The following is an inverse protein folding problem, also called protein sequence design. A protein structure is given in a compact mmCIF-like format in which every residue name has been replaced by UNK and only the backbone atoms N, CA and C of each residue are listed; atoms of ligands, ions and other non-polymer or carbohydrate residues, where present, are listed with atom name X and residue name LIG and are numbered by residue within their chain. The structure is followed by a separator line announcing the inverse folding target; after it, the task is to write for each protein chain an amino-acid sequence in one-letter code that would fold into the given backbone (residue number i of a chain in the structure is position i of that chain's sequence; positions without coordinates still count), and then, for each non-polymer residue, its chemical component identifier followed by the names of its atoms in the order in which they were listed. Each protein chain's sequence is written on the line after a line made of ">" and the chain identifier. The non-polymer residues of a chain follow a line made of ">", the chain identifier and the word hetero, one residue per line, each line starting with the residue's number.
data_IF_459128490957
#
_entry.id   IF_459128490957
#
_cell.length_a   1.000
_cell.length_b   1.000
_cell.length_c   1.000
_cell.angle_alpha   90.00
_cell.angle_beta   90.00
_cell.angle_gamma   90.00
#
_symmetry.space_group_name_H-M   'P 1'
#
loop_
_entity.id
_entity.type
_entity.pdbx_description
1 polymer ?
#
# COMPACT_ATOMS: atom_id res chain seq x y z
N UNK A 1 17.37 -54.86 34.19
CA UNK A 1 17.17 -53.84 33.17
C UNK A 1 15.51 -53.33 33.01
N UNK A 2 15.56 -51.95 33.39
CA UNK A 2 14.18 -51.31 33.00
C UNK A 2 13.84 -50.22 32.05
N UNK A 3 13.50 -50.53 30.66
CA UNK A 3 13.43 -50.10 29.79
C UNK A 3 12.73 -48.62 30.21
N UNK A 4 13.33 -47.16 29.77
CA UNK A 4 12.40 -45.69 29.82
C UNK A 4 11.21 -45.82 28.83
N UNK A 5 10.07 -45.50 29.41
CA UNK A 5 9.27 -45.12 29.00
C UNK A 5 9.22 -44.11 27.91
N UNK A 6 8.74 -44.66 26.47
CA UNK A 6 8.14 -44.01 25.15
C UNK A 6 7.47 -43.13 25.06
N UNK A 7 6.59 -43.18 25.84
CA UNK A 7 5.50 -42.38 25.88
C UNK A 7 5.51 -40.69 26.07
N UNK A 8 7.09 -40.20 27.02
CA UNK A 8 6.79 -38.93 27.09
C UNK A 8 7.48 -38.02 25.99
N UNK A 9 7.97 -38.57 25.04
CA UNK A 9 8.61 -38.12 24.03
C UNK A 9 8.06 -37.55 23.11
N UNK A 10 6.42 -38.62 22.85
CA UNK A 10 5.72 -37.93 21.23
C UNK A 10 5.55 -36.91 21.43
N UNK A 11 4.65 -36.35 22.90
CA UNK A 11 3.52 -35.17 23.00
C UNK A 11 4.23 -33.72 22.90
N UNK A 12 6.19 -33.84 23.25
CA UNK A 12 6.60 -32.71 23.71
C UNK A 12 6.67 -31.94 21.54
N UNK A 13 7.15 -33.10 20.80
CA UNK A 13 7.70 -32.62 19.44
C UNK A 13 6.25 -32.23 18.90
N UNK A 14 4.94 -32.07 18.84
CA UNK A 14 3.93 -31.38 18.38
C UNK A 14 3.27 -30.44 17.83
N UNK A 15 4.44 -29.96 19.53
CA UNK A 15 3.87 -28.53 19.99
C UNK A 15 4.60 -27.41 19.48
N UNK A 16 6.13 -27.35 19.02
CA UNK A 16 7.13 -26.90 18.55
C UNK A 16 6.86 -26.83 16.97
N UNK A 17 5.84 -27.63 16.29
CA UNK A 17 5.93 -27.73 14.92
C UNK A 17 4.30 -26.55 14.51
N UNK A 18 3.90 -26.17 15.25
CA UNK A 18 2.71 -25.03 15.47
C UNK A 18 3.16 -24.17 15.24
N UNK A 19 4.34 -23.15 15.49
CA UNK A 19 4.62 -22.28 15.85
C UNK A 19 5.02 -21.46 14.76
N UNK A 20 5.80 -22.47 13.21
CA UNK A 20 6.42 -21.59 12.35
C UNK A 20 5.82 -21.13 10.52
N UNK A 21 4.22 -21.03 10.98
CA UNK A 21 3.51 -20.30 10.05
C UNK A 21 2.71 -19.02 11.12
N UNK A 22 3.35 -18.20 10.79
CA UNK A 22 2.79 -16.86 11.35
C UNK A 22 3.68 -16.29 10.03
N UNK A 23 3.09 -16.28 8.96
CA UNK A 23 2.95 -15.64 7.53
C UNK A 23 2.56 -14.22 8.09
N UNK A 24 2.60 -13.51 7.95
CA UNK A 24 2.51 -11.87 8.72
C UNK A 24 2.03 -11.32 6.99
N UNK A 25 0.86 -11.65 6.68
CA UNK A 25 0.01 -11.36 5.34
C UNK A 25 -0.17 -9.96 6.42
N UNK A 26 0.77 -9.24 5.98
CA UNK A 26 -0.08 -7.39 6.39
C UNK A 26 -0.23 -7.06 4.87
N UNK A 27 -1.49 -7.43 4.10
CA UNK A 27 -2.12 -7.60 3.22
C UNK A 27 -2.68 -6.33 2.65
N UNK A 28 -2.62 -5.84 1.80
CA UNK A 28 -3.09 -4.28 0.97
C UNK A 28 -3.51 -3.54 2.50
N UNK A 29 -2.61 -2.31 2.37
CA UNK A 29 -2.68 -1.34 3.33
C UNK A 29 -3.77 0.09 2.64
N UNK A 30 -4.82 0.49 3.35
CA UNK A 30 -5.56 1.53 3.73
C UNK A 30 -5.72 3.00 4.20
N UNK A 31 -5.21 4.14 3.61
CA UNK A 31 -5.30 5.06 4.39
C UNK A 31 -5.62 6.90 3.98
N UNK A 32 -6.52 7.48 4.49
CA UNK A 32 -7.13 8.66 4.05
C UNK A 32 -6.34 9.57 5.12
N UNK A 33 -6.10 10.93 4.24
CA UNK A 33 -5.84 12.07 4.49
C UNK A 33 -6.81 13.38 4.18
N UNK A 34 -6.42 14.61 3.73
CA UNK A 34 -6.89 16.01 3.16
C UNK A 34 -6.02 16.53 2.68
N UNK A 35 -5.81 16.97 1.81
CA UNK A 35 -4.79 17.24 0.43
C UNK A 35 -5.15 18.72 0.38
N UNK A 36 -4.15 19.58 0.85
CA UNK A 36 -4.25 20.97 1.10
C UNK A 36 -5.51 21.68 1.90
N UNK A 37 -5.16 21.35 3.07
CA UNK A 37 -6.64 21.93 3.98
C UNK A 37 -7.04 23.14 3.95
N UNK A 38 -6.05 23.92 3.50
CA UNK A 38 -6.46 25.27 3.46
C UNK A 38 -7.14 25.23 1.93
N UNK A 39 -7.16 24.90 1.17
CA UNK A 39 -7.42 24.68 -0.43
C UNK A 39 -7.08 25.72 -1.39
N UNK A 40 -6.33 26.52 -1.08
CA UNK A 40 -5.44 27.61 -1.92
C UNK A 40 -4.77 27.33 -2.82
N UNK A 41 -3.87 26.04 -2.34
CA UNK A 41 -2.87 25.49 -3.61
C UNK A 41 -3.38 24.60 -4.40
N UNK A 42 -3.62 25.12 -6.08
CA UNK A 42 -4.34 24.21 -6.82
C UNK A 42 -3.03 22.87 -7.50
N UNK A 43 -1.97 23.10 -7.42
CA UNK A 43 -1.32 21.78 -7.59
C UNK A 43 -0.94 21.05 -6.16
N UNK A 44 -1.36 20.69 -5.02
CA UNK A 44 -1.49 20.47 -4.29
C UNK A 44 -0.70 18.90 -4.27
N UNK A 45 0.12 18.75 -3.36
CA UNK A 45 1.03 17.08 -3.51
C UNK A 45 1.55 16.93 -2.36
N UNK A 46 1.09 15.56 -2.38
CA UNK A 46 1.20 14.75 -0.68
C UNK A 46 2.31 13.82 -1.09
N UNK A 47 3.16 13.29 -0.20
CA UNK A 47 3.94 12.25 -0.65
C UNK A 47 4.40 11.39 -0.03
N UNK A 48 4.55 10.03 -0.04
CA UNK A 48 4.82 9.09 1.22
C UNK A 48 6.05 8.53 0.08
N UNK A 49 6.86 7.39 1.20
CA UNK A 49 7.77 6.06 0.30
C UNK A 49 6.70 4.82 1.01
N UNK A 50 7.12 4.12 0.12
CA UNK A 50 6.59 2.68 0.40
C UNK A 50 7.85 1.59 0.05
N UNK A 51 7.86 1.25 1.34
CA UNK A 51 8.98 0.12 1.10
C UNK A 51 8.47 -1.76 0.70
N UNK A 52 8.94 -2.10 -0.11
CA UNK A 52 8.41 -3.48 -0.39
C UNK A 52 9.27 -4.19 0.14
N UNK A 53 8.75 -5.55 0.50
CA UNK A 53 10.18 -6.41 0.84
C UNK A 53 10.40 -7.39 -0.23
N UNK A 54 11.55 -8.12 -0.26
CA UNK A 54 12.13 -9.56 -1.10
C UNK A 54 11.09 -10.20 -1.31
N UNK A 55 10.92 -10.90 -2.41
CA UNK A 55 9.96 -11.44 -3.01
C UNK A 55 8.62 -10.83 -4.05
N UNK A 56 8.84 -9.57 -3.55
CA UNK A 56 7.82 -8.64 -4.57
C UNK A 56 8.26 -8.52 -6.10
N UNK A 57 7.35 -8.47 -6.37
CA UNK A 57 7.32 -8.48 -8.32
C UNK A 57 6.82 -6.66 -8.61
N UNK A 58 5.99 -6.29 -8.10
CA UNK A 58 5.12 -4.94 -8.23
C UNK A 58 4.26 -4.17 -7.18
N UNK A 59 4.49 -2.84 -7.07
CA UNK A 59 3.75 -2.43 -6.37
C UNK A 59 2.53 -1.70 -7.02
N UNK A 60 1.57 -1.73 -6.55
CA UNK A 60 -0.13 -1.39 -6.71
C UNK A 60 -0.63 -0.57 -5.98
N UNK A 61 -1.13 0.88 -6.46
CA UNK A 61 -2.05 1.03 -5.64
C UNK A 61 -3.72 1.83 -6.83
N UNK A 62 -4.05 2.62 -6.03
CA UNK A 62 -5.19 3.23 -6.23
C UNK A 62 -5.78 4.49 -5.37
N UNK A 63 -6.66 5.68 -5.86
CA UNK A 63 -7.19 6.21 -4.62
C UNK A 63 -8.41 6.98 -5.42
N UNK A 64 -9.28 7.40 -3.88
CA UNK A 64 -10.63 7.70 -3.97
C UNK A 64 -10.83 8.94 -3.61
N UNK A 65 -11.17 10.08 -4.60
CA UNK A 65 -11.87 11.26 -3.73
C UNK A 65 -13.33 11.30 -3.07
N UNK A 66 -13.03 11.38 -1.33
CA UNK A 66 -14.27 10.64 -1.03
C UNK A 66 -14.81 12.94 -0.84
N UNK A 67 -14.77 13.76 -1.36
CA UNK A 67 -14.49 15.05 -1.69
C UNK A 67 -16.16 15.27 -2.01
N UNK A 68 -17.19 16.36 -2.42
CA UNK A 68 -17.58 17.07 -2.95
C UNK A 68 -17.56 17.00 -4.73
N UNK A 69 -18.05 16.27 -5.91
CA UNK A 69 -17.59 16.91 -7.11
C UNK A 69 -17.05 18.08 -7.06
N UNK A 70 -16.41 18.77 -7.80
CA UNK A 70 -15.97 19.99 -8.22
C UNK A 70 -15.83 19.73 -10.01
N UNK A 71 -16.22 20.87 -10.79
CA UNK A 71 -16.36 20.59 -12.22
C UNK A 71 -14.57 20.74 -12.30
N UNK A 72 -13.64 19.99 -12.79
CA UNK A 72 -11.86 20.33 -13.44
C UNK A 72 -11.08 20.13 -11.80
N UNK A 73 -11.75 19.97 -11.20
CA UNK A 73 -10.92 19.29 -9.91
C UNK A 73 -10.80 17.59 -9.52
N UNK A 74 -9.79 17.35 -9.85
CA UNK A 74 -9.28 15.51 -10.34
C UNK A 74 -8.37 15.36 -9.48
N UNK A 75 -8.50 14.07 -8.64
CA UNK A 75 -7.12 13.68 -7.66
C UNK A 75 -6.55 12.51 -8.02
N UNK A 76 -5.65 12.67 -8.25
CA UNK A 76 -4.81 11.38 -9.17
C UNK A 76 -3.50 10.37 -8.27
N UNK A 77 -3.27 9.69 -8.06
CA UNK A 77 -2.10 8.60 -7.11
C UNK A 77 -1.04 8.37 -8.53
N UNK A 78 -0.10 8.74 -8.22
CA UNK A 78 1.26 8.87 -9.15
C UNK A 78 2.16 7.61 -8.01
N UNK A 79 2.71 6.35 -8.65
CA UNK A 79 3.89 5.55 -8.61
C UNK A 79 4.76 5.77 -9.60
N UNK A 80 5.92 5.58 -9.02
CA UNK A 80 7.71 6.21 -9.25
C UNK A 80 8.23 5.20 -8.90
N UNK A 81 9.67 4.51 -9.70
CA UNK A 81 10.24 3.81 -9.11
C UNK A 81 11.12 3.87 -9.97
N UNK A 82 12.31 3.87 -9.80
CA UNK A 82 13.95 4.34 -11.12
C UNK A 82 13.29 5.21 -11.98
N UNK A 83 12.80 4.43 -13.24
CA UNK A 83 12.62 5.21 -14.36
C UNK A 83 11.24 4.55 -14.60
N UNK A 84 10.85 4.02 -14.05
CA UNK A 84 9.15 3.26 -14.28
C UNK A 84 8.16 4.67 -13.22
N UNK A 85 7.21 5.03 -13.84
CA UNK A 85 6.13 5.46 -13.24
C UNK A 85 4.24 5.23 -13.89
N UNK A 86 3.93 6.04 -13.23
CA UNK A 86 2.37 5.13 -14.16
C UNK A 86 1.31 5.94 -12.98
N UNK A 87 0.00 6.36 -13.15
CA UNK A 87 -0.88 7.54 -12.67
C UNK A 87 -2.07 6.70 -12.57
N UNK A 88 -2.87 7.01 -12.10
CA UNK A 88 -4.68 6.64 -12.14
C UNK A 88 -5.54 7.72 -11.06
N UNK A 89 -6.22 7.99 -11.80
CA UNK A 89 -7.06 9.27 -11.31
C UNK A 89 -8.44 8.48 -10.98
N UNK A 90 -9.18 9.49 -9.86
CA UNK A 90 -10.54 9.17 -9.40
C UNK A 90 -11.14 10.16 -10.01
N UNK A 91 -12.67 9.27 -10.33
CA UNK A 91 -13.47 9.88 -11.36
C UNK A 91 -14.37 9.80 -10.62
N UNK A 92 -15.79 10.77 -10.07
CA UNK A 92 -17.14 10.99 -10.24
C UNK A 92 -17.15 10.09 -8.54
N UNK A 93 -16.03 10.25 -7.80
CA UNK A 93 -16.08 9.97 -6.37
C UNK A 93 -15.89 8.58 -6.18
N UNK A 94 -15.44 7.68 -7.14
CA UNK A 94 -15.68 6.33 -7.38
C UNK A 94 -13.74 6.26 -7.36
N UNK A 95 -13.59 4.83 -6.95
CA UNK A 95 -11.94 4.41 -6.62
C UNK A 95 -10.98 4.33 -8.28
N UNK A 96 -10.58 5.18 -8.78
CA UNK A 96 -9.27 5.37 -9.47
C UNK A 96 -8.87 3.40 -9.83
N UNK A 97 -8.79 3.08 -11.21
CA UNK A 97 -8.20 2.32 -11.58
C UNK A 97 -7.16 1.82 -10.50
N UNK A 98 -6.78 0.86 -10.51
CA UNK A 98 -5.61 -0.15 -9.91
C UNK A 98 -4.44 0.09 -10.97
N UNK A 99 -3.67 1.07 -10.60
CA UNK A 99 -2.20 1.07 -11.48
C UNK A 99 -0.84 0.21 -10.99
N UNK A 100 -0.01 -0.29 -11.34
CA UNK A 100 1.12 -1.08 -10.67
C UNK A 100 2.38 -0.47 -11.93
N UNK A 101 3.32 -0.61 -10.85
CA UNK A 101 5.17 -0.57 -10.82
C UNK A 101 5.61 -1.60 -10.88
N UNK A 102 6.17 -2.47 -12.23
CA UNK A 102 6.86 -4.01 -11.91
C UNK A 102 8.52 -3.55 -11.28
N UNK A 103 9.11 -3.13 -10.33
CA UNK A 103 10.04 -3.00 -9.92
C UNK A 103 10.73 -3.43 -9.23
N UNK A 104 10.08 -5.23 -8.88
CA UNK A 104 10.47 -5.56 -7.36
C UNK A 104 10.68 -5.01 -6.60
N UNK A 105 11.25 -5.69 -5.41
CA UNK A 105 11.74 -5.44 -3.83
C UNK A 105 12.06 -4.08 -3.55
N UNK A 106 12.02 -2.99 -2.41
CA UNK A 106 12.56 -2.03 -2.49
C UNK A 106 11.42 -0.69 -2.49
N UNK A 107 12.40 0.39 -2.33
CA UNK A 107 11.59 1.90 -2.28
C UNK A 107 10.67 1.86 -3.55
N UNK A 108 9.53 2.46 -3.17
CA UNK A 108 8.88 2.87 -4.34
C UNK A 108 8.06 4.45 -3.42
N UNK A 109 7.90 5.49 -4.09
CA UNK A 109 7.07 6.87 -4.30
C UNK A 109 5.82 6.73 -4.29
N UNK A 110 5.16 6.83 -4.04
CA UNK A 110 3.10 7.23 -4.27
C UNK A 110 3.45 8.89 -3.32
N UNK A 111 2.61 9.07 -4.52
CA UNK A 111 2.21 10.69 -4.37
C UNK A 111 0.71 10.82 -4.91
N UNK A 112 0.01 11.57 -4.27
CA UNK A 112 -1.37 12.15 -4.42
C UNK A 112 -1.52 13.58 -4.58
N UNK A 113 -2.03 13.71 -5.78
CA UNK A 113 -2.32 15.27 -6.43
C UNK A 113 -3.44 15.24 -7.11
N UNK A 114 -3.62 17.05 -6.36
CA UNK A 114 -5.05 17.94 -7.12
C UNK A 114 -4.78 18.74 -8.61
N UNK A 115 -5.84 18.84 -9.02
CA UNK A 115 -5.69 19.68 -10.55
C UNK A 115 -6.12 21.19 -10.01
N UNK A 116 -6.48 21.56 -8.97
CA UNK A 116 -7.45 23.00 -9.15
C UNK A 116 -7.41 23.44 -7.64
N UNK A 117 -7.89 24.19 -7.13
CA UNK A 117 -8.09 25.13 -6.09
C UNK A 117 -9.16 24.14 -5.35
N UNK A 118 -9.07 23.98 -3.46
CA UNK A 118 -10.49 23.58 -2.51
C UNK A 118 -9.41 22.15 -2.25
N UNK A 119 -9.90 22.07 -0.76
CA UNK A 119 -9.74 21.37 0.05
C UNK A 119 -9.59 19.66 -0.52
N UNK A 120 -9.29 18.20 -0.61
CA UNK A 120 -9.55 17.38 -1.19
C UNK A 120 -9.15 16.50 -0.02
N UNK A 121 -10.37 15.73 0.66
CA UNK A 121 -9.89 14.53 1.03
C UNK A 121 -10.40 13.03 0.30
N UNK A 122 -9.11 12.61 0.85
CA UNK A 122 -8.98 11.26 -0.38
C UNK A 122 -8.74 10.17 0.37
N UNK A 123 -9.12 9.34 -0.27
CA UNK A 123 -8.15 7.52 0.47
C UNK A 123 -7.12 6.89 -0.59
N UNK A 124 -6.37 6.00 -0.28
CA UNK A 124 -5.39 5.64 -1.14
C UNK A 124 -5.31 4.21 -0.62
N UNK A 125 -5.38 3.24 -1.57
CA UNK A 125 -5.59 1.99 -1.47
C UNK A 125 -3.84 1.51 -1.95
N UNK A 126 -2.79 0.70 -1.09
CA UNK A 126 -1.96 0.22 -1.93
C UNK A 126 -1.08 -1.02 -1.28
N UNK A 127 -0.55 -2.02 -2.60
CA UNK A 127 0.24 -3.38 -1.63
C UNK A 127 1.00 -3.57 -3.11
N UNK A 128 2.00 -4.53 -1.81
CA UNK A 128 3.44 -4.91 -2.88
C UNK A 128 3.17 -6.67 -2.46
N UNK A 129 2.79 -6.60 -4.31
CA UNK A 129 3.15 -8.47 -4.79
C UNK A 129 3.86 -8.86 -5.47
N UNK A 130 3.39 -10.17 -5.27
CA UNK A 130 4.54 -11.19 -5.58
C UNK A 130 4.47 -11.30 -7.23
N UNK A 131 4.74 -12.47 -7.75
CA UNK A 131 4.22 -12.95 -9.82
C UNK A 131 3.14 -13.61 -9.46
N UNK A 132 2.35 -13.93 -8.39
CA UNK A 132 1.14 -14.21 -8.80
C UNK A 132 0.03 -13.66 -7.73
N UNK A 133 0.73 -12.32 -8.14
CA UNK A 133 -0.21 -11.68 -7.09
C UNK A 133 -0.92 -11.43 -5.62
N UNK A 134 0.38 -11.96 -5.13
CA UNK A 134 -0.40 -12.30 -3.41
C UNK A 134 0.87 -11.27 -2.69
N UNK A 135 0.10 -10.68 -1.69
CA UNK A 135 0.63 -9.46 -0.77
C UNK A 135 1.85 -10.29 -0.02
N UNK A 136 2.95 -9.52 -1.01
CA UNK A 136 4.01 -9.63 0.51
C UNK A 136 4.06 -8.98 1.74
N UNK A 137 3.16 -7.81 2.01
CA UNK A 137 3.64 -6.76 2.85
C UNK A 137 4.03 -5.60 2.52
N UNK A 138 3.75 -4.20 3.12
CA UNK A 138 3.90 -2.93 2.96
C UNK A 138 4.52 -2.41 3.80
N UNK A 139 5.59 -1.95 3.98
CA UNK A 139 5.58 -0.82 4.49
C UNK A 139 5.37 0.42 4.34
N UNK A 140 4.72 1.62 5.11
CA UNK A 140 4.17 3.01 4.64
C UNK A 140 4.74 3.84 5.18
N UNK A 141 5.59 4.91 5.09
CA UNK A 141 6.09 6.02 5.24
C UNK A 141 5.37 7.38 5.02
N UNK A 142 4.87 7.90 5.68
CA UNK A 142 4.50 9.67 4.61
C UNK A 142 5.50 10.79 4.92
N UNK A 143 6.27 11.16 3.57
CA UNK A 143 7.20 12.13 4.13
C UNK A 143 6.70 13.51 3.98
N UNK A 144 6.04 13.83 3.36
CA UNK A 144 4.82 15.13 3.56
C UNK A 144 3.37 15.34 3.12
N UNK A 145 2.94 16.23 3.69
CA UNK A 145 1.22 16.29 3.85
C UNK A 145 1.90 17.80 3.61
N UNK A 146 0.78 18.53 2.78
CA UNK A 146 0.50 19.68 2.87
C UNK A 146 -0.43 20.62 3.68
#
# INVERSE_FOLDING_TARGET
>A
MKTPSIKKAFIGASILAASLYTSLAMAYGIGSAVLDSAGNNASATDLASVNCPDGTDHFSAAVLDTSSQVAGLLVSVHIYKDTQMTTATSTNGNWSDIVSVYGGAGTYYLSVRKTNVGARNFTVGWDCRDSNNVSTGTDLQVLQIQ
#
